data_IF_892766543637
#
_entry.id   IF_892766543637
#
_cell.length_a   1.000
_cell.length_b   1.000
_cell.length_c   1.000
_cell.angle_alpha   90.00
_cell.angle_beta   90.00
_cell.angle_gamma   90.00
#
_symmetry.space_group_name_H-M   'P 1'
#
loop_
_entity.id
_entity.type
_entity.pdbx_description
1 polymer ?
#
# COMPACT_ATOMS: atom_id res chain seq x y z
N UNK A 1 28.89 -1.69 -4.18
CA UNK A 1 27.68 -1.77 -4.59
C UNK A 1 26.40 -0.54 -3.83
N UNK A 2 25.73 -0.38 -5.02
CA UNK A 2 24.99 0.44 -4.88
C UNK A 2 23.44 -0.38 -4.17
N UNK A 3 23.03 -0.30 -3.20
CA UNK A 3 22.17 -1.20 -2.28
C UNK A 3 20.72 -0.62 -3.22
N UNK A 4 20.34 -1.10 -4.50
CA UNK A 4 18.85 -0.86 -5.09
C UNK A 4 18.02 -1.45 -3.93
N UNK A 5 16.69 -0.27 -3.79
CA UNK A 5 16.00 -1.03 -2.75
C UNK A 5 14.96 -1.90 -3.54
N UNK A 6 14.82 -2.78 -3.03
CA UNK A 6 14.17 -4.15 -3.86
C UNK A 6 12.61 -3.67 -4.25
N UNK A 7 12.55 -3.16 -5.00
CA UNK A 7 11.14 -2.38 -5.37
C UNK A 7 9.91 -3.90 -5.43
N UNK A 8 9.65 -4.81 -4.09
CA UNK A 8 8.59 -5.47 -3.86
C UNK A 8 7.17 -4.85 -4.25
N UNK A 9 7.15 -4.77 -5.95
CA UNK A 9 6.13 -3.91 -6.69
C UNK A 9 4.41 -4.71 -5.91
N UNK A 10 4.82 -5.88 -5.79
CA UNK A 10 3.57 -6.87 -5.45
C UNK A 10 2.78 -6.32 -3.96
N UNK A 11 3.91 -6.34 -3.08
CA UNK A 11 3.67 -5.49 -1.98
C UNK A 11 2.73 -4.02 -2.15
N UNK A 12 3.33 -3.33 -2.66
CA UNK A 12 3.07 -1.95 -2.94
C UNK A 12 1.64 -1.76 -4.10
N UNK A 13 1.72 -2.80 -4.77
CA UNK A 13 -0.09 -2.77 -5.45
C UNK A 13 -1.13 -3.47 -4.31
N UNK A 14 -0.75 -4.82 -4.01
CA UNK A 14 -1.66 -5.26 -3.10
C UNK A 14 -2.28 -4.25 -1.67
N UNK A 15 -1.00 -3.37 -1.29
CA UNK A 15 -1.66 -2.45 -0.31
C UNK A 15 -2.38 -1.58 -0.77
N UNK A 16 -2.07 -0.75 -2.06
CA UNK A 16 -2.83 0.30 -2.64
C UNK A 16 -4.34 -0.90 -2.81
N UNK A 17 -4.30 -1.20 -3.77
CA UNK A 17 -6.04 -2.33 -3.60
C UNK A 17 -6.54 -2.05 -2.33
N UNK A 18 -6.12 -3.35 -1.65
CA UNK A 18 -6.46 -2.87 -0.42
C UNK A 18 -6.77 -1.94 0.47
N UNK A 19 -5.76 -0.91 0.54
CA UNK A 19 -5.72 0.30 1.19
C UNK A 19 -7.05 1.21 0.24
N UNK A 20 -7.61 1.02 -1.01
CA UNK A 20 -8.32 1.65 -1.79
C UNK A 20 -9.91 1.60 -1.02
N UNK A 21 -9.74 0.08 -0.90
CA UNK A 21 -11.30 -0.49 -0.83
C UNK A 21 -11.26 -0.05 0.22
N UNK A 22 -10.93 -0.05 1.50
CA UNK A 22 -11.04 0.09 3.05
C UNK A 22 -11.02 1.23 3.45
N UNK A 23 -10.09 2.56 2.14
CA UNK A 23 -10.27 3.93 2.65
C UNK A 23 -11.52 4.29 1.86
N UNK A 24 -11.76 3.42 0.74
CA UNK A 24 -13.14 3.62 0.30
C UNK A 24 -14.44 3.76 1.46
N UNK A 25 -14.66 3.16 1.58
CA UNK A 25 -15.81 2.77 2.96
C UNK A 25 -15.40 3.59 3.60
N UNK A 26 -14.05 4.03 4.68
CA UNK A 26 -14.16 4.66 5.64
C UNK A 26 -14.24 6.27 5.02
N UNK A 27 -13.93 6.32 3.81
CA UNK A 27 -14.51 7.53 2.96
C UNK A 27 -15.68 8.04 2.01
N UNK A 28 -16.48 6.53 2.27
CA UNK A 28 -17.58 6.69 2.06
C UNK A 28 -18.67 7.39 3.46
N UNK A 29 -18.24 6.86 4.44
CA UNK A 29 -18.59 7.06 6.10
C UNK A 29 -18.38 8.12 6.64
N UNK A 30 -17.44 9.27 6.15
CA UNK A 30 -16.80 10.49 6.36
C UNK A 30 -17.14 11.31 5.12
N UNK A 31 -18.06 10.91 4.37
CA UNK A 31 -18.93 11.69 3.05
C UNK A 31 -18.25 12.31 2.02
N UNK A 32 -16.88 11.81 1.86
CA UNK A 32 -16.02 12.00 1.13
C UNK A 32 -15.07 10.44 0.15
N UNK A 33 -16.06 9.69 -0.23
CA UNK A 33 -15.19 8.21 -0.63
C UNK A 33 -14.24 8.07 -1.54
N UNK A 34 -13.47 9.68 -2.70
CA UNK A 34 -12.69 10.06 -3.53
C UNK A 34 -11.47 10.15 -2.37
N UNK A 35 -11.26 11.52 -1.64
CA UNK A 35 -9.99 11.34 -0.03
C UNK A 35 -9.89 9.79 0.16
N UNK A 36 -10.72 8.94 0.62
CA UNK A 36 -10.66 7.76 1.48
C UNK A 36 -10.07 6.84 0.62
N UNK A 37 -10.27 7.27 -0.82
CA UNK A 37 -9.78 5.55 -2.05
C UNK A 37 -8.01 6.18 -1.56
N UNK A 38 -7.93 7.66 -2.00
CA UNK A 38 -6.41 7.92 -2.36
C UNK A 38 -5.41 7.94 -0.84
N UNK A 39 -6.49 8.57 0.64
CA UNK A 39 -5.97 7.99 1.64
C UNK A 39 -5.15 6.36 2.46
N UNK A 40 -6.59 5.78 2.17
CA UNK A 40 -6.12 4.81 1.83
C UNK A 40 -5.55 3.51 1.21
N UNK A 41 -5.20 4.41 -0.44
CA UNK A 41 -4.05 3.72 -0.97
C UNK A 41 -2.73 3.77 -0.80
N UNK A 42 -2.27 4.79 -0.05
CA UNK A 42 -1.02 5.32 0.48
C UNK A 42 -1.06 4.66 1.91
N UNK A 43 -2.05 4.88 2.50
CA UNK A 43 -1.50 4.06 3.55
C UNK A 43 -1.37 2.61 3.42
N UNK A 44 -2.56 1.85 2.85
CA UNK A 44 -1.92 0.19 2.81
C UNK A 44 -0.78 0.25 1.97
N UNK A 45 -0.39 0.88 0.85
CA UNK A 45 0.66 0.83 0.23
C UNK A 45 1.72 1.21 0.76
N UNK A 46 2.14 1.78 1.86
CA UNK A 46 2.86 1.85 2.62
C UNK A 46 2.97 1.07 3.84
N UNK A 47 2.09 0.46 4.48
CA UNK A 47 2.03 -0.65 5.29
C UNK A 47 2.51 -1.66 4.61
N UNK A 48 1.90 -2.09 3.52
CA UNK A 48 2.49 -3.31 3.13
C UNK A 48 3.80 -3.30 2.06
N UNK A 49 4.28 -2.31 1.81
CA UNK A 49 5.81 -2.21 1.40
C UNK A 49 6.68 -2.20 2.71
N UNK A 50 6.11 -1.69 4.16
CA UNK A 50 7.10 -1.73 5.29
C UNK A 50 7.02 -3.23 6.01
N UNK A 51 5.76 -3.92 5.85
CA UNK A 51 5.55 -5.28 6.55
C UNK A 51 6.00 -6.56 5.80
N UNK A 52 6.14 -6.44 4.70
CA UNK A 52 6.10 -7.22 3.43
C UNK A 52 7.50 -6.75 2.82
N UNK A 53 8.47 -6.05 3.78
CA UNK A 53 10.10 -5.73 2.54
C UNK A 53 10.24 -7.19 1.73
N UNK A 54 10.10 -7.35 0.61
CA UNK A 54 10.04 -8.64 0.24
C UNK A 54 11.10 -9.72 0.80
N UNK A 55 10.99 -11.06 1.10
CA UNK A 55 11.97 -11.78 1.54
C UNK A 55 13.35 -11.66 0.90
N UNK A 56 14.34 -10.91 1.15
CA UNK A 56 15.76 -11.12 1.43
C UNK A 56 16.02 -12.23 0.60
N UNK A 57 15.99 -12.62 -0.51
CA UNK A 57 16.51 -13.77 -0.93
C UNK A 57 17.85 -13.76 -1.22
N UNK A 58 18.89 -13.83 -0.08
CA UNK A 58 20.27 -14.36 0.06
C UNK A 58 19.64 -15.65 -0.71
N UNK A 59 20.30 -15.34 -1.96
CA UNK A 59 21.01 -16.29 -3.19
C UNK A 59 22.48 -15.43 -3.35
#
# INVERSE_FOLDING_TARGET
MKNRPHRNGRGLFLGAVLGAVAGYFAGRAAGNPAMGIILGSLAGAALLYRVNPGSRNRR
#
